data_IF_771777861425
#
_entry.id   IF_771777861425
#
_cell.length_a   1.000
_cell.length_b   1.000
_cell.length_c   1.000
_cell.angle_alpha   90.00
_cell.angle_beta   90.00
_cell.angle_gamma   90.00
#
_symmetry.space_group_name_H-M   'P 1'
#
loop_
_entity.id
_entity.type
_entity.pdbx_description
1 polymer ?
#
# COMPACT_ATOMS: atom_id res chain seq x y z
N UNK A 1 19.88 3.02 -5.80
CA UNK A 1 19.22 3.64 -6.09
C UNK A 1 19.80 5.02 -6.05
N UNK A 2 20.54 6.28 -6.54
CA UNK A 2 21.03 7.13 -5.99
C UNK A 2 20.48 8.54 -5.67
N UNK A 3 19.04 8.62 -6.54
CA UNK A 3 18.26 9.77 -5.96
C UNK A 3 17.09 9.45 -4.65
N UNK A 4 16.85 10.31 -3.95
CA UNK A 4 16.12 10.22 -2.80
C UNK A 4 14.61 9.37 -3.15
N UNK A 5 14.05 9.10 -2.62
CA UNK A 5 12.60 8.22 -2.43
C UNK A 5 11.34 9.46 -1.67
N UNK A 6 10.40 9.32 -2.35
CA UNK A 6 9.54 10.33 -1.85
C UNK A 6 8.61 9.11 -1.30
N UNK A 7 8.55 9.44 -0.21
CA UNK A 7 7.28 8.58 0.79
C UNK A 7 6.10 9.66 1.21
N UNK A 8 4.86 9.66 0.36
CA UNK A 8 3.91 10.28 0.66
C UNK A 8 3.15 9.58 1.80
N UNK A 9 2.57 10.20 2.35
CA UNK A 9 1.90 9.68 3.82
C UNK A 9 2.44 8.81 4.95
N UNK A 10 3.86 9.40 4.99
CA UNK A 10 4.71 8.79 5.97
C UNK A 10 4.49 8.64 7.47
N UNK A 11 3.45 9.53 8.12
CA UNK A 11 3.47 9.49 9.29
C UNK A 11 2.16 8.20 9.36
N UNK A 12 1.31 6.87 8.32
CA UNK A 12 0.45 6.45 8.85
C UNK A 12 1.35 5.47 8.87
N UNK A 13 0.68 4.21 9.32
CA UNK A 13 0.76 3.09 9.78
C UNK A 13 1.69 2.01 8.82
N UNK A 14 1.50 2.13 7.51
CA UNK A 14 2.24 1.58 6.15
C UNK A 14 3.51 2.50 6.27
N UNK A 15 3.58 3.77 6.09
CA UNK A 15 4.80 4.68 6.33
C UNK A 15 5.65 4.37 7.64
N UNK A 16 5.40 4.17 8.70
CA UNK A 16 5.82 3.33 9.87
C UNK A 16 6.49 2.25 9.76
N UNK A 17 5.88 0.93 9.19
CA UNK A 17 6.45 -0.14 8.45
C UNK A 17 7.58 -0.41 7.67
N UNK A 18 7.56 0.99 6.51
CA UNK A 18 8.46 0.99 5.10
C UNK A 18 9.53 1.38 6.47
N UNK A 19 9.49 2.69 6.80
CA UNK A 19 10.79 3.44 7.81
C UNK A 19 11.01 2.79 9.30
N UNK A 20 10.67 1.88 9.56
CA UNK A 20 10.86 0.69 10.64
C UNK A 20 12.24 -0.03 9.92
N UNK A 21 11.51 -0.53 8.78
CA UNK A 21 12.32 -1.46 8.24
C UNK A 21 13.48 -1.07 7.10
N UNK A 22 13.73 0.33 6.40
CA UNK A 22 14.47 0.68 5.39
C UNK A 22 14.48 2.33 5.35
N UNK A 23 14.59 2.60 6.61
CA UNK A 23 15.35 3.89 7.13
C UNK A 23 16.49 3.76 6.78
N UNK A 24 17.35 2.80 6.80
CA UNK A 24 18.97 3.25 6.34
C UNK A 24 19.12 2.82 5.23
N UNK A 25 18.28 2.42 4.19
CA UNK A 25 18.47 1.29 2.76
C UNK A 25 18.48 2.69 2.08
N UNK A 26 17.53 3.67 2.08
CA UNK A 26 17.35 4.73 1.07
C UNK A 26 17.50 6.36 1.64
N UNK A 27 17.73 6.86 0.96
CA UNK A 27 17.66 8.30 1.01
C UNK A 27 16.53 8.69 0.99
N UNK A 28 15.58 9.47 2.25
CA UNK A 28 14.11 9.07 1.78
C UNK A 28 13.75 11.01 2.14
N UNK A 29 12.32 11.21 1.14
CA UNK A 29 11.85 12.90 1.61
C UNK A 29 10.65 11.96 2.16
N UNK A 30 10.16 12.56 3.03
CA UNK A 30 8.64 12.48 3.61
C UNK A 30 7.94 13.53 3.37
N UNK A 31 6.47 13.10 2.67
CA UNK A 31 5.35 13.93 2.82
C UNK A 31 4.75 13.81 3.79
N UNK A 32 4.18 14.57 4.65
CA UNK A 32 3.52 14.22 6.14
C UNK A 32 2.10 15.13 6.03
N UNK A 33 1.11 15.01 6.42
CA UNK A 33 -0.04 15.66 6.48
C UNK A 33 -0.02 16.69 7.69
N UNK A 34 0.60 16.12 8.55
CA UNK A 34 1.01 17.04 9.82
C UNK A 34 2.29 16.67 10.90
N UNK A 35 2.77 18.00 11.36
CA UNK A 35 4.12 17.94 11.84
C UNK A 35 4.15 16.58 13.19
N UNK A 36 5.10 15.75 12.95
CA UNK A 36 5.45 14.90 13.56
C UNK A 36 5.78 15.03 14.78
N UNK A 37 5.25 14.25 15.91
CA UNK A 37 5.63 13.98 17.20
C UNK A 37 7.16 14.34 17.41
N UNK A 38 8.05 13.64 16.78
CA UNK A 38 9.82 13.75 16.89
C UNK A 38 10.25 14.64 15.49
N UNK A 39 11.06 15.47 15.58
CA UNK A 39 11.62 15.41 14.38
C UNK A 39 12.25 14.00 13.73
N UNK A 40 11.60 13.87 12.35
CA UNK A 40 12.68 12.78 11.33
C UNK A 40 13.91 13.55 11.29
N UNK A 41 14.80 11.97 10.97
CA UNK A 41 16.27 12.00 11.11
C UNK A 41 16.36 12.44 9.25
N UNK A 42 15.09 12.28 8.02
CA UNK A 42 15.24 12.42 7.08
C UNK A 42 14.36 13.97 6.80
N UNK A 43 14.73 14.12 5.42
CA UNK A 43 13.70 15.54 4.60
C UNK A 43 12.60 15.07 4.77
N UNK A 44 11.79 16.23 4.83
CA UNK A 44 10.91 16.07 5.38
C UNK A 44 9.77 17.44 4.93
N UNK A 45 8.70 17.01 4.48
CA UNK A 45 7.78 18.48 4.13
C UNK A 45 6.32 18.34 4.67
N UNK A 46 5.62 19.33 5.28
CA UNK A 46 4.66 19.08 5.69
C UNK A 46 3.39 19.94 4.80
N UNK A 47 1.53 18.79 4.65
CA UNK A 47 1.16 19.69 4.00
C UNK A 47 0.32 18.21 3.00
N UNK A 48 -0.49 18.68 2.26
CA UNK A 48 -2.03 18.08 1.65
C UNK A 48 -1.31 17.53 0.40
N UNK A 49 -1.38 16.12 0.05
CA UNK A 49 -1.62 15.95 -1.70
C UNK A 49 -2.72 16.66 -2.97
N UNK A 50 -3.49 17.42 -2.05
CA UNK A 50 -4.24 18.10 -2.94
C UNK A 50 -3.91 19.83 -3.14
N UNK A 51 -2.57 19.93 -2.52
CA UNK A 51 -2.02 21.18 -2.87
C UNK A 51 -0.99 20.12 -4.31
N UNK A 52 -1.15 20.96 -5.58
CA UNK A 52 -0.65 20.84 -6.36
C UNK A 52 1.10 21.40 -6.30
N UNK A 53 1.18 22.56 -5.46
CA UNK A 53 2.46 23.55 -6.11
C UNK A 53 3.45 22.48 -5.26
N UNK A 54 3.03 22.10 -3.65
CA UNK A 54 3.38 21.21 -2.55
C UNK A 54 3.96 19.92 -2.83
N UNK A 55 3.30 19.16 -3.98
CA UNK A 55 3.57 17.68 -4.58
C UNK A 55 4.16 17.59 -5.45
N UNK A 56 4.34 18.76 -6.29
CA UNK A 56 5.30 19.30 -7.49
C UNK A 56 6.85 19.81 -6.33
N UNK A 57 7.11 20.27 -5.66
CA UNK A 57 8.20 21.00 -4.69
C UNK A 57 8.78 19.26 -3.82
N UNK A 58 7.74 18.52 -3.63
CA UNK A 58 8.10 17.29 -3.23
C UNK A 58 8.66 16.23 -4.40
N UNK A 59 8.38 16.36 -5.01
CA UNK A 59 9.07 15.66 -6.29
C UNK A 59 9.90 15.77 -7.05
N UNK A 60 10.23 16.90 -7.27
CA UNK A 60 11.38 17.33 -7.55
C UNK A 60 12.74 16.61 -6.91
N UNK A 61 13.37 16.51 -8.38
CA UNK A 61 15.16 15.76 -8.08
C UNK A 61 14.77 14.06 -6.69
N UNK A 62 13.58 13.14 -7.55
CA UNK A 62 13.51 12.50 -6.73
C UNK A 62 13.48 10.69 -8.06
N UNK A 63 13.56 10.26 -7.07
CA UNK A 63 14.30 9.07 -8.11
C UNK A 63 12.65 7.60 -8.04
N UNK A 64 11.99 7.76 -6.77
CA UNK A 64 11.07 6.91 -7.29
C UNK A 64 9.63 7.66 -6.15
N UNK A 65 8.65 6.93 -6.35
CA UNK A 65 7.64 7.53 -5.38
C UNK A 65 6.89 6.21 -4.93
N UNK A 66 6.76 6.39 -3.52
CA UNK A 66 5.88 5.46 -2.87
C UNK A 66 4.78 6.24 -2.42
N UNK A 67 3.27 6.12 -3.14
CA UNK A 67 2.16 7.38 -3.17
C UNK A 67 1.17 6.45 -1.69
N UNK A 68 1.65 6.45 -0.67
CA UNK A 68 0.49 5.82 0.79
C UNK A 68 -0.75 7.33 0.98
N UNK A 69 -0.54 8.27 1.17
CA UNK A 69 -1.36 9.48 1.43
C UNK A 69 -2.53 9.51 0.99
N UNK A 70 -3.62 9.54 1.68
CA UNK A 70 -5.10 9.31 1.18
C UNK A 70 -6.07 9.01 2.61
N UNK A 71 -7.18 9.75 2.36
CA UNK A 71 -8.26 9.30 3.62
C UNK A 71 -8.30 7.20 3.60
N UNK A 72 -7.53 6.84 4.53
CA UNK A 72 -8.15 5.47 4.76
C UNK A 72 -8.78 4.63 5.46
N UNK A 73 -9.85 5.69 5.96
CA UNK A 73 -10.92 5.55 6.56
C UNK A 73 -12.74 4.63 5.95
N UNK A 74 -12.48 3.63 5.79
CA UNK A 74 -13.62 2.79 5.40
C UNK A 74 -14.84 3.09 5.02
N UNK A 75 -15.41 3.96 5.72
CA UNK A 75 -16.59 4.99 5.59
C UNK A 75 -16.56 6.24 5.64
N UNK A 76 -15.28 6.42 4.43
CA UNK A 76 -14.85 7.82 4.16
C UNK A 76 -16.14 8.59 3.52
N UNK A 77 -16.24 10.07 3.69
CA UNK A 77 -17.75 10.35 2.68
C UNK A 77 -16.78 10.81 1.08
N UNK A 78 -17.86 10.70 0.16
CA UNK A 78 -17.63 10.71 -1.40
C UNK A 78 -16.39 12.28 -1.69
N UNK A 79 -17.03 12.71 -0.83
CA UNK A 79 -15.87 14.29 -0.92
C UNK A 79 -14.50 13.72 -0.48
N UNK A 80 -14.24 13.18 0.55
CA UNK A 80 -13.13 13.08 1.41
C UNK A 80 -12.30 11.96 0.50
N UNK A 81 -12.93 10.92 -0.10
CA UNK A 81 -12.09 10.13 -1.17
C UNK A 81 -12.16 10.52 -2.82
N UNK A 82 -13.07 11.80 -2.58
CA UNK A 82 -12.50 12.87 -4.47
C UNK A 82 -11.56 13.42 -4.06
N UNK A 83 -11.20 14.05 -3.27
CA UNK A 83 -10.16 15.16 -2.81
C UNK A 83 -9.01 14.24 -2.33
N UNK A 84 -9.09 13.94 -1.54
CA UNK A 84 -8.09 13.34 -0.82
C UNK A 84 -7.25 12.03 -1.33
N UNK A 85 -8.48 10.83 -2.04
CA UNK A 85 -7.65 9.84 -2.92
C UNK A 85 -7.44 9.43 -4.61
N UNK A 86 -8.35 10.74 -4.82
CA UNK A 86 -8.86 10.40 -6.15
C UNK A 86 -7.54 11.90 -7.06
N UNK A 87 -8.17 12.81 -6.58
CA UNK A 87 -7.57 14.41 -7.16
C UNK A 87 -5.89 14.22 -6.55
N UNK A 88 -5.61 14.01 -5.19
CA UNK A 88 -4.39 13.83 -4.33
C UNK A 88 -4.14 12.86 -5.35
N UNK A 89 -3.97 11.44 -5.60
CA UNK A 89 -3.50 10.53 -6.38
C UNK A 89 -2.72 11.20 -8.00
N UNK A 90 -4.01 11.64 -8.60
CA UNK A 90 -3.64 12.20 -9.62
C UNK A 90 -2.51 13.45 -10.19
N UNK A 91 -2.25 14.10 -8.91
CA UNK A 91 -1.90 15.23 -8.78
C UNK A 91 -0.05 14.69 -8.62
N UNK A 92 -0.20 13.49 -7.37
CA UNK A 92 1.23 12.86 -7.48
C UNK A 92 1.46 12.13 -9.03
N UNK A 93 0.82 11.83 -9.84
CA UNK A 93 1.31 11.30 -11.08
C UNK A 93 1.21 12.08 -12.01
N UNK A 94 0.88 13.26 -11.85
CA UNK A 94 1.23 14.61 -12.75
C UNK A 94 2.29 15.05 -12.23
N UNK A 95 2.87 15.13 -11.44
CA UNK A 95 4.15 15.54 -10.71
C UNK A 95 5.34 14.60 -11.04
N UNK A 96 4.85 13.11 -10.77
CA UNK A 96 6.13 12.15 -11.78
C UNK A 96 6.38 12.40 -12.81
N UNK A 97 5.51 12.60 -13.55
CA UNK A 97 5.34 12.64 -14.89
C UNK A 97 6.42 14.15 -15.57
N UNK A 98 5.79 15.24 -14.68
CA UNK A 98 6.76 16.35 -15.23
C UNK A 98 8.09 16.85 -14.97
N UNK A 99 8.57 16.06 -13.34
CA UNK A 99 9.78 15.99 -13.34
C UNK A 99 10.46 14.91 -13.87
N UNK A 100 9.69 13.91 -14.22
CA UNK A 100 10.41 12.38 -15.04
C UNK A 100 11.01 11.33 -14.08
N UNK A 101 9.87 11.20 -12.96
CA UNK A 101 10.15 10.06 -12.67
C UNK A 101 9.37 8.74 -12.82
N UNK A 102 10.34 8.17 -13.30
CA UNK A 102 9.71 7.15 -13.97
C UNK A 102 9.57 5.72 -13.15
N UNK A 103 9.43 5.38 -11.94
CA UNK A 103 8.67 4.42 -10.69
C UNK A 103 7.78 5.22 -9.49
N UNK A 104 6.88 4.39 -10.00
CA UNK A 104 5.78 5.07 -8.40
C UNK A 104 5.16 3.38 -8.05
N UNK A 105 5.05 3.02 -6.70
CA UNK A 105 4.86 2.46 -5.67
C UNK A 105 3.40 2.67 -5.36
N UNK A 106 2.28 2.33 -5.69
CA UNK A 106 0.75 3.01 -5.43
C UNK A 106 -0.07 1.99 -4.09
N UNK A 107 -0.10 2.49 -2.91
CA UNK A 107 -0.86 2.04 -1.98
C UNK A 107 -2.15 1.78 -2.36
N UNK A 108 -2.54 0.77 -2.83
CA UNK A 108 -4.23 0.66 -3.41
C UNK A 108 -4.20 -0.25 -2.09
N UNK A 109 -5.67 -1.34 -2.03
CA UNK A 109 -5.87 -2.03 -0.84
C UNK A 109 -6.88 -3.12 -1.24
N UNK A 110 -7.03 -4.26 -0.40
CA UNK A 110 -8.01 -5.13 -0.16
C UNK A 110 -9.43 -4.66 -0.48
N UNK A 111 -9.75 -3.59 0.25
CA UNK A 111 -11.28 -2.90 -0.10
C UNK A 111 -11.31 -2.59 -1.91
N UNK A 112 -10.42 -2.24 -2.98
CA UNK A 112 -10.77 -2.65 -4.25
C UNK A 112 -10.99 -3.63 -4.30
N UNK A 113 -11.32 -4.95 -3.69
CA UNK A 113 -12.17 -6.34 -4.55
C UNK A 113 -12.91 -6.53 -3.22
N UNK A 114 -13.36 -5.65 -2.68
CA UNK A 114 -14.29 -6.40 -0.58
C UNK A 114 -15.19 -6.61 -1.25
N UNK A 115 -15.71 -6.14 -2.35
CA UNK A 115 -16.83 -6.92 -2.40
C UNK A 115 -17.12 -8.39 -2.93
N UNK A 116 -16.25 -9.05 -3.60
CA UNK A 116 -16.16 -10.68 -3.19
C UNK A 116 -15.86 -11.65 -1.80
N UNK A 117 -15.93 -10.47 -1.08
CA UNK A 117 -15.81 -11.04 0.42
C UNK A 117 -17.55 -10.83 0.81
N UNK A 118 -18.23 -10.31 0.18
CA UNK A 118 -19.36 -10.00 0.61
C UNK A 118 -20.70 -11.36 -0.27
N UNK A 119 -19.91 -11.97 -1.67
CA UNK A 119 -20.57 -12.64 -2.87
C UNK A 119 -21.21 -13.85 -1.75
N UNK A 120 -22.43 -13.60 -2.30
CA UNK A 120 -23.17 -14.93 -1.51
C UNK A 120 -22.02 -16.51 -1.95
N UNK A 121 -21.61 -16.50 -3.29
CA UNK A 121 -21.08 -17.67 -3.91
C UNK A 121 -19.77 -17.92 -3.40
N UNK A 122 -19.00 -17.28 -2.51
CA UNK A 122 -17.53 -17.02 -1.99
C UNK A 122 -18.10 -16.95 -0.66
N UNK A 123 -18.89 -17.42 -0.10
CA UNK A 123 -19.21 -17.30 1.68
C UNK A 123 -17.92 -18.05 2.60
N UNK A 124 -17.28 -17.05 3.70
CA UNK A 124 -15.94 -17.57 4.07
C UNK A 124 -14.95 -17.97 3.13
N UNK A 125 -14.81 -17.23 1.71
CA UNK A 125 -13.79 -17.24 1.01
C UNK A 125 -12.24 -17.14 1.84
N UNK A 126 -12.26 -16.92 3.14
CA UNK A 126 -10.77 -17.19 4.05
C UNK A 126 -10.51 -18.10 5.02
N UNK A 127 -11.57 -19.68 4.74
CA UNK A 127 -11.56 -20.29 5.14
C UNK A 127 -10.47 -21.50 4.39
N UNK A 128 -9.49 -22.40 5.14
CA UNK A 128 -8.89 -23.31 4.37
C UNK A 128 -9.37 -24.34 3.68
N UNK A 129 -10.68 -24.43 3.55
CA UNK A 129 -11.69 -25.34 2.64
C UNK A 129 -12.09 -24.83 1.35
N UNK A 130 -12.10 -23.72 1.39
CA UNK A 130 -12.15 -23.13 -0.31
C UNK A 130 -10.71 -22.69 -0.84
N UNK A 131 -10.81 -23.43 -2.15
CA UNK A 131 -9.66 -23.32 -3.37
C UNK A 131 -9.71 -21.88 -3.82
N UNK A 132 -10.58 -20.76 -3.44
CA UNK A 132 -10.54 -19.65 -4.06
C UNK A 132 -9.94 -18.46 -3.49
N UNK A 133 -9.00 -18.55 -4.74
CA UNK A 133 -7.49 -17.20 -4.67
C UNK A 133 -8.15 -15.65 -5.75
N UNK A 134 -8.06 -14.52 -5.20
CA UNK A 134 -7.97 -14.05 -5.58
C UNK A 134 -6.25 -13.83 -6.03
N UNK A 135 -5.96 -13.13 -7.20
CA UNK A 135 -4.52 -13.52 -7.42
C UNK A 135 -4.09 -12.17 -8.48
N UNK A 136 -5.16 -10.88 -8.32
CA UNK A 136 -4.64 -9.73 -8.81
C UNK A 136 -5.28 -9.19 -10.30
N UNK A 137 -5.43 -10.32 -11.39
CA UNK A 137 -6.15 -10.51 -12.25
C UNK A 137 -7.95 -9.98 -12.59
N UNK A 138 -7.96 -9.91 -10.93
CA UNK A 138 -9.85 -10.20 -11.29
C UNK A 138 -10.15 -8.28 -11.39
N UNK A 139 -11.30 -7.80 -12.26
CA UNK A 139 -11.63 -6.57 -12.28
C UNK A 139 -12.02 -6.33 -10.37
N UNK A 140 -11.68 -5.09 -10.16
CA UNK A 140 -11.76 -4.37 -9.47
C UNK A 140 -13.98 -4.18 -8.70
N UNK A 141 -13.97 -4.70 -7.78
CA UNK A 141 -15.51 -5.08 -7.06
C UNK A 141 -15.49 -4.50 -5.71
N UNK A 142 -15.62 -2.82 -5.41
CA UNK A 142 -15.31 -2.15 -4.40
C UNK A 142 -16.45 -2.25 -3.44
N UNK A 143 -16.62 -2.29 -2.31
CA UNK A 143 -17.52 -3.09 -1.00
C UNK A 143 -18.09 -1.52 -0.46
N UNK A 144 -17.07 -0.36 -0.93
CA UNK A 144 -17.34 0.97 -0.18
C UNK A 144 -16.61 2.14 -0.67
N UNK A 145 -16.43 3.00 -0.98
CA UNK A 145 -16.45 4.39 -1.47
C UNK A 145 -14.94 4.52 -1.05
N UNK A 146 -14.36 4.05 0.12
CA UNK A 146 -12.84 3.59 0.42
C UNK A 146 -12.29 2.78 -1.18
N UNK A 147 -12.94 1.80 -0.88
CA UNK A 147 -12.66 0.68 -2.01
C UNK A 147 -12.55 1.32 -3.68
N UNK A 148 -14.03 1.97 -3.96
CA UNK A 148 -13.57 2.78 -5.11
C UNK A 148 -12.60 3.85 -5.27
N UNK A 149 -12.56 4.43 -4.53
CA UNK A 149 -11.31 5.24 -4.67
C UNK A 149 -9.25 4.79 -4.88
N UNK A 150 -9.20 3.67 -4.21
CA UNK A 150 -8.37 2.64 -4.53
C UNK A 150 -8.28 1.91 -5.67
N UNK A 151 -9.54 1.70 -6.55
CA UNK A 151 -9.59 1.15 -7.62
C UNK A 151 -9.89 2.14 -8.54
N UNK A 152 -9.64 3.42 -8.67
CA UNK A 152 -9.54 4.48 -9.32
C UNK A 152 -7.77 4.95 -8.98
N UNK A 153 -7.41 4.73 -8.20
CA UNK A 153 -5.85 4.73 -8.04
C UNK A 153 -4.86 3.67 -9.04
N UNK A 154 -5.82 2.59 -8.85
CA UNK A 154 -5.06 1.59 -9.95
C UNK A 154 -5.54 1.82 -11.42
N UNK A 155 -6.38 2.18 -11.96
CA UNK A 155 -6.86 2.67 -12.97
C UNK A 155 -5.91 3.58 -13.85
N UNK A 156 -5.85 4.64 -12.76
CA UNK A 156 -4.94 5.93 -13.05
C UNK A 156 -3.27 5.85 -13.52
N UNK A 157 -2.91 4.79 -12.54
CA UNK A 157 -1.78 4.00 -12.31
C UNK A 157 -1.56 3.28 -14.14
N UNK A 158 -2.32 2.80 -14.44
CA UNK A 158 -2.59 2.66 -15.51
C UNK A 158 -2.34 2.62 -16.66
N UNK A 159 -3.30 4.47 -16.79
CA UNK A 159 -3.10 5.56 -17.56
C UNK A 159 -1.85 6.26 -18.07
N UNK A 160 -0.94 6.25 -16.63
CA UNK A 160 -0.01 6.62 -16.67
C UNK A 160 0.75 6.15 -17.03
N UNK A 161 1.03 4.72 -17.16
CA UNK A 161 2.19 3.77 -17.21
C UNK A 161 2.01 3.76 -18.94
N UNK A 162 0.72 3.32 -19.56
CA UNK A 162 0.63 3.62 -21.09
C UNK A 162 0.21 4.54 -21.71
N UNK A 163 0.75 5.87 -21.37
CA UNK A 163 0.60 6.79 -21.61
C UNK A 163 1.78 7.83 -21.72
N UNK A 164 2.55 7.49 -20.44
CA UNK A 164 3.73 8.00 -20.00
C UNK A 164 4.98 7.18 -20.01
N UNK A 165 5.10 6.34 -19.66
CA UNK A 165 5.71 4.87 -19.80
C UNK A 165 6.29 4.93 -17.88
N UNK A 166 5.58 5.62 -17.06
CA UNK A 166 5.90 5.07 -15.61
C UNK A 166 5.81 3.61 -15.23
N UNK A 167 7.03 3.05 -14.51
CA UNK A 167 6.62 1.59 -13.86
C UNK A 167 5.86 2.35 -13.13
N UNK A 168 4.34 1.27 -12.95
CA UNK A 168 3.63 1.23 -11.48
C UNK A 168 3.63 0.01 -10.95
N UNK A 169 3.74 -0.16 -9.56
CA UNK A 169 3.41 -1.21 -8.75
C UNK A 169 1.95 -0.82 -7.36
N UNK A 170 0.96 -1.80 -8.07
CA UNK A 170 -0.19 -1.27 -7.16
C UNK A 170 -0.24 -2.28 -6.16
N UNK A 171 0.24 -2.22 -4.96
CA UNK A 171 -0.63 -2.87 -3.97
C UNK A 171 -1.37 -3.51 -2.53
N UNK A 172 -2.21 -3.99 -3.51
CA UNK A 172 -3.41 -4.04 -2.64
C UNK A 172 -3.38 -4.50 -0.91
N UNK A 173 -2.90 -3.53 -0.56
CA UNK A 173 -2.69 -4.06 1.20
C UNK A 173 -3.84 -4.34 1.44
N UNK A 174 -3.33 -5.59 2.28
CA UNK A 174 -4.15 -6.27 3.39
C UNK A 174 -4.58 -5.44 5.08
N UNK A 175 -4.50 -6.39 5.71
CA UNK A 175 -4.58 -5.67 7.47
C UNK A 175 -3.17 -5.46 7.89
N UNK A 176 -3.32 -4.46 7.90
CA UNK A 176 -1.55 -4.64 8.74
C UNK A 176 -1.53 -3.69 9.87
N UNK A 177 -0.97 -4.65 10.77
CA UNK A 177 -0.96 -4.45 12.23
C UNK A 177 0.30 -4.22 12.47
N UNK A 178 0.96 -3.73 13.97
CA UNK A 178 2.02 -3.42 14.47
C UNK A 178 2.14 -4.62 15.65
N UNK A 179 2.80 -5.29 15.51
CA UNK A 179 3.54 -6.83 15.95
C UNK A 179 2.26 -8.00 16.21
N UNK A 180 1.28 -8.16 16.12
CA UNK A 180 0.41 -9.06 16.19
C UNK A 180 -0.61 -9.55 15.21
N UNK A 181 -1.20 -10.55 14.76
CA UNK A 181 -1.72 -10.85 13.99
C UNK A 181 -3.29 -10.47 14.65
N UNK A 182 -4.29 -10.08 14.61
CA UNK A 182 -5.85 -9.97 15.20
C UNK A 182 -6.24 -11.27 15.50
N UNK A 183 -6.03 -11.72 16.88
CA UNK A 183 -6.57 -13.19 16.96
C UNK A 183 -7.75 -13.63 17.22
N UNK A 184 -8.73 -12.72 17.43
CA UNK A 184 -10.15 -12.69 17.80
C UNK A 184 -10.37 -12.80 16.24
N UNK A 185 -9.83 -12.88 14.95
CA UNK A 185 -10.91 -12.16 13.64
C UNK A 185 -10.14 -12.95 12.74
N UNK A 186 -10.48 -14.11 12.04
CA UNK A 186 -10.17 -14.86 11.40
C UNK A 186 -9.82 -14.65 9.80
N UNK A 187 -10.78 -13.44 9.48
CA UNK A 187 -10.51 -12.97 8.25
C UNK A 187 -9.46 -11.81 8.42
N UNK A 188 -8.96 -11.03 9.69
CA UNK A 188 -8.07 -10.54 9.59
C UNK A 188 -7.25 -11.27 9.73
N UNK A 189 -6.56 -12.26 10.38
CA UNK A 189 -5.51 -13.26 10.30
C UNK A 189 -5.49 -13.75 8.57
N UNK A 190 -6.56 -14.09 7.79
CA UNK A 190 -6.24 -14.60 6.51
C UNK A 190 -5.64 -13.22 5.36
N UNK A 191 -5.82 -12.08 5.66
CA UNK A 191 -5.52 -11.13 5.05
C UNK A 191 -3.87 -10.30 5.84
N UNK A 192 -3.77 -10.98 7.17
CA UNK A 192 -2.75 -9.84 7.62
C UNK A 192 -1.39 -9.73 7.11
N UNK A 193 -0.66 -8.73 7.41
CA UNK A 193 0.33 -8.40 6.89
C UNK A 193 1.00 -7.36 7.79
N UNK A 194 2.70 -8.12 8.32
CA UNK A 194 3.35 -7.97 9.52
C UNK A 194 4.32 -6.74 8.67
N UNK A 195 4.62 -5.98 9.61
CA UNK A 195 6.01 -4.74 9.44
C UNK A 195 7.17 -5.11 8.45
N UNK A 196 7.85 -6.07 9.09
CA UNK A 196 8.74 -6.67 8.32
C UNK A 196 8.49 -6.93 6.81
N UNK A 197 7.08 -7.83 6.58
CA UNK A 197 7.05 -8.38 5.20
C UNK A 197 6.00 -7.15 4.35
N UNK A 198 6.06 -6.25 5.20
CA UNK A 198 5.28 -4.67 4.55
C UNK A 198 6.86 -4.01 4.10
N UNK A 199 7.35 -3.69 5.13
CA UNK A 199 8.76 -3.70 4.33
C UNK A 199 9.45 -3.78 3.53
N UNK A 200 9.69 -5.07 3.49
CA UNK A 200 9.84 -6.40 2.41
C UNK A 200 9.86 -5.68 1.15
N UNK A 201 8.01 -6.19 0.85
CA UNK A 201 7.37 -6.17 -0.25
C UNK A 201 7.58 -4.64 -1.09
N UNK A 202 7.45 -3.60 -0.15
CA UNK A 202 8.15 -2.37 -0.57
C UNK A 202 9.28 -1.66 -1.40
N UNK A 203 10.34 -2.73 -0.07
CA UNK A 203 12.10 -2.66 -1.14
C UNK A 203 11.87 -3.46 -2.35
N UNK A 204 10.78 -4.71 -2.48
CA UNK A 204 10.95 -5.39 -3.52
C UNK A 204 10.73 -4.77 -4.91
N UNK A 205 9.58 -3.90 -4.57
CA UNK A 205 9.21 -3.16 -5.61
C UNK A 205 9.90 -1.95 -5.98
N UNK A 206 10.40 -1.26 -4.92
CA UNK A 206 11.24 -0.43 -5.56
C UNK A 206 12.87 -1.06 -5.83
N UNK A 207 13.07 -2.20 -6.20
CA UNK A 207 14.47 -2.47 -6.96
C UNK A 207 13.95 -3.22 -7.98
N UNK A 208 12.75 -4.25 -8.29
CA UNK A 208 12.25 -4.90 -9.12
C UNK A 208 12.16 -4.76 -10.45
N UNK A 209 12.51 -5.28 -11.78
CA UNK A 209 12.07 -4.84 -12.65
C UNK A 209 10.89 -5.18 -13.34
N UNK A 210 9.78 -4.71 -13.51
CA UNK A 210 8.48 -4.64 -14.30
C UNK A 210 8.09 -3.26 -14.51
N UNK A 211 7.10 -3.44 -15.43
CA UNK A 211 6.46 -2.32 -16.52
C UNK A 211 5.14 -2.02 -15.60
N UNK A 212 3.73 -2.90 -15.09
CA UNK A 212 2.81 -2.60 -14.50
C UNK A 212 2.18 -3.54 -13.86
N UNK A 213 2.39 -3.72 -12.51
CA UNK A 213 1.67 -4.42 -12.07
C UNK A 213 0.43 -4.15 -10.50
N UNK A 214 0.14 -5.04 -10.50
CA UNK A 214 -1.01 -5.17 -9.57
C UNK A 214 -0.95 -6.51 -8.01
N UNK A 215 -0.70 -6.36 -7.65
CA UNK A 215 -0.09 -7.59 -6.30
C UNK A 215 -0.73 -7.37 -4.62
N UNK A 216 -0.76 -8.37 -4.36
CA UNK A 216 -1.72 -8.23 -2.78
C UNK A 216 -0.22 -8.46 -1.95
N UNK A 217 -0.33 -7.26 -0.85
CA UNK A 217 0.44 -7.00 0.28
C UNK A 217 -0.48 -7.93 1.38
N UNK A 218 0.33 -9.29 1.48
CA UNK A 218 -0.20 -9.99 2.96
C UNK A 218 1.46 -10.74 3.42
N UNK A 219 1.39 -11.08 4.12
CA UNK A 219 2.40 -12.30 5.15
C UNK A 219 1.85 -13.56 4.48
N UNK A 220 2.81 -14.67 4.13
CA UNK A 220 2.09 -16.10 4.04
C UNK A 220 1.54 -17.09 4.52
N UNK A 221 0.54 -16.19 5.28
CA UNK A 221 -0.56 -16.85 5.97
C UNK A 221 -1.05 -17.96 5.38
N UNK A 222 -1.00 -19.25 6.13
CA UNK A 222 -1.37 -20.74 5.75
C UNK A 222 -3.27 -20.49 5.46
N UNK A 223 -4.11 -19.48 6.04
CA UNK A 223 -5.40 -19.01 5.76
C UNK A 223 -5.61 -17.89 4.73
N UNK A 224 -5.31 -17.89 3.09
CA UNK A 224 -5.56 -16.75 2.97
C UNK A 224 -6.29 -17.03 1.33
N UNK A 225 -6.84 -15.81 1.05
CA UNK A 225 -7.81 -16.26 -0.45
C UNK A 225 -7.36 -14.97 -1.08
N UNK A 226 -6.30 -13.89 -0.89
CA UNK A 226 -5.33 -13.20 -1.68
C UNK A 226 -4.17 -14.03 -2.25
N UNK A 227 -3.97 -14.61 -3.43
CA UNK A 227 -2.71 -14.92 -3.44
C UNK A 227 -1.36 -14.12 -3.63
N UNK A 228 -0.42 -14.07 -3.04
CA UNK A 228 1.15 -13.60 -3.36
C UNK A 228 2.14 -14.47 -4.27
N UNK A 229 1.18 -15.12 -5.17
CA UNK A 229 2.39 -15.75 -6.09
C UNK A 229 2.73 -14.80 -7.18
N UNK A 230 2.18 -13.76 -7.62
CA UNK A 230 2.10 -12.94 -8.47
C UNK A 230 3.34 -11.43 -7.74
N UNK A 231 3.34 -11.27 -6.43
CA UNK A 231 4.25 -10.56 -5.62
C UNK A 231 5.71 -11.40 -5.67
N UNK A 232 5.30 -12.53 -5.60
CA UNK A 232 6.83 -13.44 -5.96
C UNK A 232 7.53 -13.69 -6.83
N UNK A 233 6.33 -13.69 -7.70
CA UNK A 233 6.88 -14.07 -9.24
C UNK A 233 7.52 -12.95 -9.81
N UNK A 234 6.93 -11.78 -9.65
CA UNK A 234 7.54 -10.38 -10.40
C UNK A 234 8.32 -9.14 -9.46
N UNK A 235 8.21 -9.48 -8.14
CA UNK A 235 8.70 -8.74 -7.40
C UNK A 235 9.90 -9.10 -6.51
N UNK A 236 9.87 -11.04 -6.66
CA UNK A 236 10.84 -11.27 -5.60
C UNK A 236 10.51 -11.51 -4.65
N UNK A 237 9.48 -11.05 -4.02
CA UNK A 237 8.56 -10.99 -2.55
C UNK A 237 8.69 -12.34 -2.00
N UNK A 238 9.01 -12.28 -1.05
CA UNK A 238 9.64 -13.66 0.24
C UNK A 238 8.63 -13.24 1.55
N UNK A 239 8.30 -13.41 1.73
CA UNK A 239 7.53 -13.19 3.35
C UNK A 239 7.57 -14.08 4.37
N UNK A 240 8.12 -13.70 5.45
CA UNK A 240 8.45 -14.59 6.68
C UNK A 240 7.41 -15.08 7.61
N UNK A 241 6.67 -14.35 7.60
CA UNK A 241 5.72 -13.97 8.87
C UNK A 241 4.22 -14.71 8.21
N UNK A 242 3.83 -15.56 8.95
CA UNK A 242 2.63 -16.37 9.11
C UNK A 242 1.54 -16.14 9.98
N UNK A 243 0.55 -15.53 10.20
CA UNK A 243 -0.53 -15.20 11.32
C UNK A 243 -1.03 -16.73 12.22
N UNK A 244 -0.94 -17.69 11.64
CA UNK A 244 -0.94 -19.11 12.23
C UNK A 244 0.18 -19.53 13.28
N UNK A 245 1.17 -18.99 12.88
CA UNK A 245 2.45 -19.04 13.79
C UNK A 245 2.39 -18.23 15.50
N UNK A 246 1.71 -17.11 15.52
CA UNK A 246 1.38 -16.39 16.70
C UNK A 246 0.72 -17.27 17.37
N UNK A 247 0.91 -17.82 18.76
CA UNK A 247 0.43 -18.53 19.42
C UNK A 247 -0.15 -17.55 21.18
N UNK A 248 -1.18 -16.88 20.44
CA UNK A 248 -1.72 -16.10 21.81
C UNK A 248 -0.80 -15.17 23.26
N UNK A 249 0.06 -16.08 23.60
CA UNK A 249 1.18 -15.76 24.88
C UNK A 249 1.18 -14.85 24.83
N UNK A 250 2.29 -14.23 23.83
CA UNK A 250 3.22 -12.82 23.57
C UNK A 250 2.18 -11.81 23.80
N UNK A 251 1.12 -11.37 24.51
CA UNK A 251 0.38 -10.23 24.68
C UNK A 251 1.64 -9.32 24.86
N UNK A 252 2.25 -8.51 24.26
CA UNK A 252 3.06 -7.11 24.66
C UNK A 252 1.26 -5.92 24.04
N UNK A 253 0.75 -5.59 25.45
CA UNK A 253 -0.59 -4.65 25.13
C UNK A 253 0.44 -3.35 25.29
N UNK A 254 0.82 -3.01 23.92
CA UNK A 254 1.06 -1.07 23.77
C UNK A 254 -0.39 -0.34 24.08
N UNK A 255 -0.79 -0.35 25.45
CA UNK A 255 -1.67 0.88 24.85
C UNK A 255 -1.08 2.29 25.29
N UNK A 256 -1.42 3.09 24.12
CA UNK A 256 -0.80 4.25 24.10
C UNK A 256 -1.24 4.85 22.26
#
# INVERSE_FOLDING_TARGET
MDDPVLLTGAGGRVGEAILQGLADEYEWRLLLHSPPAEEPDHEYMIGDVTDTALVRAAVEDVGAIIHLAGDPRPEASWDSVLENNIDGTQNVYEAAVREGVDRLIYASSNHAVGAFETDQRTPEMYRTEDDFLLDGTELPRPGNLYGVSKATGEVLGRYYHDKHGIDVCNVRIGNLTRGHPPIDYERGQAMWLSYPDCAHLHQRALEADYDFEIVYGISDNDRKYYSIDRAREVLGYDPQDNSAHFDGEERVVDEG
#
